data_IF_614526479808
#
_entry.id   IF_614526479808
#
_cell.length_a   1.000
_cell.length_b   1.000
_cell.length_c   1.000
_cell.angle_alpha   90.00
_cell.angle_beta   90.00
_cell.angle_gamma   90.00
#
_symmetry.space_group_name_H-M   'P 1'
#
loop_
_entity.id
_entity.type
_entity.pdbx_description
1 polymer ?
#
# COMPACT_ATOMS: atom_id res chain seq x y z
N UNK A 1 9.38 3.36 -18.24
CA UNK A 1 8.60 2.31 -17.67
C UNK A 1 9.84 1.83 -16.95
N UNK A 2 9.21 1.40 -15.47
CA UNK A 2 9.90 1.12 -14.32
C UNK A 2 9.90 -0.53 -14.18
N UNK A 3 10.21 -1.54 -14.45
CA UNK A 3 10.50 -2.52 -14.22
C UNK A 3 10.65 -3.47 -13.35
N UNK A 4 9.98 -3.68 -11.95
CA UNK A 4 10.39 -4.11 -10.67
C UNK A 4 10.66 -5.42 -10.99
N UNK A 5 11.85 -5.98 -11.44
CA UNK A 5 12.22 -7.10 -11.60
C UNK A 5 14.22 -7.54 -11.52
N UNK A 6 14.52 -8.38 -10.99
CA UNK A 6 16.30 -8.17 -11.30
C UNK A 6 16.55 -9.45 -11.66
N UNK A 7 14.99 -10.29 -12.23
CA UNK A 7 15.56 -11.84 -13.15
C UNK A 7 15.24 -11.42 -14.98
N UNK A 8 15.88 -12.02 -15.69
CA UNK A 8 15.50 -12.19 -17.06
C UNK A 8 14.67 -13.15 -17.18
N UNK A 9 13.49 -12.39 -16.29
CA UNK A 9 12.29 -13.94 -16.18
C UNK A 9 11.44 -12.42 -17.92
N UNK A 10 10.72 -13.88 -18.68
CA UNK A 10 10.28 -13.11 -19.44
C UNK A 10 8.58 -13.30 -19.50
N UNK A 11 8.27 -13.98 -18.70
CA UNK A 11 6.65 -14.65 -18.31
C UNK A 11 6.14 -14.42 -16.99
N UNK A 12 4.89 -13.87 -16.74
CA UNK A 12 4.84 -13.74 -15.22
C UNK A 12 3.08 -14.26 -15.15
N UNK A 13 2.76 -14.89 -13.60
CA UNK A 13 1.23 -14.76 -13.72
C UNK A 13 0.82 -13.42 -13.62
N UNK A 14 0.66 -12.22 -13.04
CA UNK A 14 0.08 -11.20 -13.05
C UNK A 14 1.02 -10.16 -13.63
N UNK A 15 0.42 -9.46 -14.24
CA UNK A 15 0.89 -7.87 -14.56
C UNK A 15 -0.14 -6.76 -13.71
N UNK A 16 0.71 -5.90 -12.92
CA UNK A 16 -0.13 -4.87 -12.27
C UNK A 16 0.54 -3.81 -12.97
N UNK A 17 -0.85 -2.91 -13.10
CA UNK A 17 -0.10 -1.46 -14.04
C UNK A 17 -0.40 -0.15 -13.51
N UNK A 18 0.77 0.16 -12.95
CA UNK A 18 0.19 1.47 -12.00
C UNK A 18 1.76 0.95 -10.58
N UNK A 19 2.36 1.78 -10.32
CA UNK A 19 3.24 1.90 -9.15
C UNK A 19 2.59 2.60 -7.80
N UNK A 20 1.50 2.82 -7.71
CA UNK A 20 0.84 3.30 -6.47
C UNK A 20 0.68 2.50 -5.04
N UNK A 21 0.18 3.36 -4.11
CA UNK A 21 -0.31 1.96 -3.02
C UNK A 21 -0.76 1.26 -3.47
N UNK A 22 -2.22 1.42 -4.01
CA UNK A 22 -2.68 -0.08 -4.71
C UNK A 22 -2.62 -1.12 -5.16
N UNK A 23 -1.70 -0.25 -6.81
CA UNK A 23 -0.80 -1.37 -6.93
C UNK A 23 0.23 -2.61 -6.42
N UNK A 24 1.25 -1.35 -5.85
CA UNK A 24 2.34 -1.84 -5.05
C UNK A 24 1.95 -2.85 -4.25
N UNK A 25 0.75 -2.67 -3.30
CA UNK A 25 -0.39 -3.50 -2.25
C UNK A 25 -0.54 -4.46 -2.63
N UNK A 26 -1.37 -4.46 -3.67
CA UNK A 26 -1.47 -5.97 -4.53
C UNK A 26 -0.89 -6.82 -5.10
N UNK A 27 0.16 -5.74 -5.67
CA UNK A 27 1.91 -6.74 -6.33
C UNK A 27 2.27 -7.82 -5.14
N UNK A 28 2.47 -7.03 -4.07
CA UNK A 28 3.14 -7.40 -2.54
C UNK A 28 2.06 -9.00 -2.23
N UNK A 29 0.85 -8.77 -1.85
CA UNK A 29 0.46 -9.80 -1.66
C UNK A 29 -0.22 -10.95 -2.65
N UNK A 30 0.03 -10.32 -3.88
CA UNK A 30 0.43 -11.79 -5.40
C UNK A 30 1.65 -12.37 -4.70
N UNK A 31 2.74 -11.77 -4.66
CA UNK A 31 3.92 -12.12 -4.53
C UNK A 31 3.75 -13.65 -3.08
N UNK A 32 3.55 -12.63 -2.25
CA UNK A 32 3.62 -13.37 -0.67
C UNK A 32 2.57 -14.90 -0.66
N UNK A 33 1.70 -14.61 -1.71
CA UNK A 33 1.04 -15.61 -2.23
C UNK A 33 1.84 -16.96 -3.31
N UNK A 34 2.90 -16.97 -3.36
CA UNK A 34 3.35 -17.31 -4.82
C UNK A 34 3.57 -16.98 -5.60
N UNK A 35 2.93 -15.70 -6.52
CA UNK A 35 2.90 -15.64 -7.36
C UNK A 35 3.82 -14.78 -8.51
N UNK A 36 4.59 -14.86 -9.52
CA UNK A 36 5.44 -14.70 -10.03
C UNK A 36 4.23 -13.11 -10.70
N UNK A 37 5.23 -11.84 -10.06
CA UNK A 37 4.48 -10.59 -10.73
C UNK A 37 5.26 -9.24 -11.28
N UNK A 38 4.66 -8.87 -12.10
CA UNK A 38 5.51 -7.60 -12.85
C UNK A 38 4.85 -6.33 -12.38
N UNK A 39 5.04 -5.23 -12.00
CA UNK A 39 4.45 -4.16 -11.74
C UNK A 39 4.96 -3.11 -12.72
N UNK A 40 4.04 -2.27 -13.58
CA UNK A 40 4.54 -1.61 -14.92
C UNK A 40 4.25 0.09 -14.24
N UNK A 41 5.28 0.68 -14.25
CA UNK A 41 4.76 2.23 -14.15
C UNK A 41 5.66 2.96 -15.50
N UNK A 42 4.74 3.67 -15.61
CA UNK A 42 4.47 5.09 -16.97
C UNK A 42 5.80 6.04 -16.24
N UNK A 43 5.71 6.71 -15.00
CA UNK A 43 6.66 7.47 -14.40
C UNK A 43 7.20 7.11 -13.34
N UNK A 44 7.17 7.72 -12.14
CA UNK A 44 8.02 7.20 -10.83
C UNK A 44 7.25 6.56 -10.18
N UNK A 45 7.70 5.86 -9.44
CA UNK A 45 7.03 4.94 -8.25
C UNK A 45 6.27 6.32 -6.95
N UNK A 46 4.72 5.72 -7.00
CA UNK A 46 4.26 6.57 -6.05
C UNK A 46 3.61 8.39 -6.48
N UNK A 47 3.97 8.50 -7.99
CA UNK A 47 4.25 9.83 -8.77
C UNK A 47 2.10 10.52 -9.24
N UNK A 48 1.41 9.01 -8.80
CA UNK A 48 0.40 9.72 -9.35
C UNK A 48 -0.61 10.30 -7.80
N UNK A 49 -1.61 9.95 -7.59
CA UNK A 49 -2.43 10.00 -6.49
C UNK A 49 -1.61 9.74 -5.13
N UNK A 50 -0.76 9.06 -5.04
CA UNK A 50 -0.55 8.67 -3.80
C UNK A 50 0.69 9.88 -3.39
N UNK A 51 1.55 10.20 -4.36
CA UNK A 51 2.87 11.16 -3.61
C UNK A 51 1.60 11.81 -3.46
N UNK A 52 0.71 12.70 -4.59
CA UNK A 52 -0.35 13.83 -3.88
C UNK A 52 -1.39 13.73 -2.25
N UNK A 53 -1.11 12.70 -1.79
CA UNK A 53 -2.49 12.37 -0.81
C UNK A 53 -1.29 12.68 0.58
N UNK A 54 -2.30 13.45 1.79
CA UNK A 54 -2.01 14.09 2.59
C UNK A 54 -1.30 12.94 3.59
N UNK A 55 -1.04 11.68 3.29
CA UNK A 55 -0.95 10.45 4.40
C UNK A 55 -1.36 10.90 5.36
N UNK A 56 -2.65 10.77 5.27
CA UNK A 56 -3.22 10.34 7.04
C UNK A 56 -4.02 9.10 6.35
N UNK A 57 -3.70 8.37 8.38
CA UNK A 57 -3.61 6.96 7.81
C UNK A 57 -5.05 6.83 9.05
N UNK A 58 -6.24 7.32 8.67
CA UNK A 58 -7.11 7.60 9.58
C UNK A 58 -8.18 6.01 9.99
N UNK A 59 -8.58 5.06 10.89
CA UNK A 59 -8.99 3.82 11.05
C UNK A 59 -10.05 3.93 11.27
N UNK A 60 -10.64 5.28 12.04
CA UNK A 60 -12.37 5.55 12.25
C UNK A 60 -13.33 5.37 10.62
N UNK A 61 -13.75 4.99 10.78
CA UNK A 61 -15.20 5.14 9.53
C UNK A 61 -16.83 4.96 9.90
N UNK A 62 -17.55 5.16 9.48
CA UNK A 62 -19.06 4.95 9.87
C UNK A 62 -19.54 3.91 9.72
N UNK A 63 -18.96 2.77 9.33
CA UNK A 63 -19.15 1.20 9.85
C UNK A 63 -18.34 0.37 10.59
N UNK A 64 -18.59 -0.74 11.15
CA UNK A 64 -17.37 -1.46 12.43
C UNK A 64 -16.15 -2.46 11.01
N UNK A 65 -17.13 -2.91 9.81
CA UNK A 65 -16.71 -3.41 9.03
C UNK A 65 -15.37 -2.48 8.21
N UNK A 66 -15.46 -1.18 7.58
CA UNK A 66 -14.42 -0.31 7.16
C UNK A 66 -13.87 0.12 8.05
N UNK A 67 -14.21 -0.11 9.59
CA UNK A 67 -13.23 0.56 10.36
C UNK A 67 -12.11 -0.60 10.60
N UNK A 68 -12.85 -1.93 11.20
CA UNK A 68 -11.89 -2.98 10.74
C UNK A 68 -10.25 -3.33 9.69
N UNK A 69 -10.81 -3.05 8.61
CA UNK A 69 -10.47 -3.26 7.61
C UNK A 69 -9.20 -2.04 7.35
N UNK A 70 -9.56 -0.81 7.84
CA UNK A 70 -8.22 -0.06 8.05
C UNK A 70 -7.30 -0.07 9.00
N UNK A 71 -7.72 -1.07 9.91
CA UNK A 71 -6.93 -1.15 10.98
C UNK A 71 -6.07 -2.39 10.44
N UNK A 72 -6.69 -3.12 9.81
CA UNK A 72 -5.57 -4.22 9.32
C UNK A 72 -4.60 -3.48 8.12
N UNK A 73 -5.32 -2.62 7.42
CA UNK A 73 -4.62 -1.39 6.90
C UNK A 73 -3.03 -1.14 7.69
N UNK A 74 -3.56 -0.66 8.69
CA UNK A 74 -2.38 0.05 9.49
C UNK A 74 -1.52 -1.26 9.82
N UNK A 75 -1.78 -2.19 10.80
CA UNK A 75 -0.98 -3.30 10.93
C UNK A 75 0.00 -3.51 9.91
N UNK A 76 -0.65 -3.38 8.56
CA UNK A 76 0.22 -3.93 7.08
C UNK A 76 1.67 -2.63 6.94
N UNK A 77 1.28 -1.27 7.45
CA UNK A 77 2.32 -0.78 7.18
C UNK A 77 3.24 -0.69 8.37
N UNK A 78 2.58 -0.84 9.29
CA UNK A 78 3.92 -1.13 11.19
C UNK A 78 4.60 -2.25 10.42
N UNK A 79 3.97 -3.34 9.81
CA UNK A 79 4.88 -4.10 9.07
C UNK A 79 5.99 -4.26 8.84
N UNK A 80 5.86 -3.09 7.58
CA UNK A 80 6.35 -2.83 6.43
C UNK A 80 7.41 -1.55 6.67
N UNK A 81 7.22 -0.82 7.89
CA UNK A 81 8.45 -0.40 8.72
C UNK A 81 9.18 -1.06 8.96
N UNK A 82 8.99 -2.17 9.92
CA UNK A 82 10.06 -2.79 10.38
C UNK A 82 10.40 -3.91 9.93
N UNK A 83 10.44 -4.23 8.52
CA UNK A 83 10.65 -4.55 7.26
C UNK A 83 11.94 -3.57 6.73
N UNK A 84 11.12 -2.69 6.40
CA UNK A 84 12.68 -1.41 6.01
C UNK A 84 13.33 -0.82 6.94
N UNK A 85 13.18 -0.92 7.85
CA UNK A 85 13.99 -0.26 8.93
C UNK A 85 13.58 1.35 9.04
N UNK A 86 12.92 2.02 8.75
CA UNK A 86 12.26 3.58 8.37
C UNK A 86 10.91 3.36 9.13
N UNK A 87 10.92 5.16 9.67
CA UNK A 87 9.38 5.38 10.18
C UNK A 87 8.75 5.67 8.77
N UNK A 88 7.53 5.12 8.89
CA UNK A 88 6.78 5.34 7.86
C UNK A 88 5.68 5.72 8.40
N UNK A 89 5.16 5.30 9.74
CA UNK A 89 4.05 5.74 10.34
C UNK A 89 4.05 6.78 11.91
N UNK A 90 3.69 8.05 12.09
CA UNK A 90 4.09 8.98 13.26
C UNK A 90 2.32 8.50 13.87
N UNK A 91 1.88 7.76 15.42
CA UNK A 91 1.12 8.13 15.69
C UNK A 91 0.60 9.26 16.18
N UNK A 92 -0.05 10.09 15.81
CA UNK A 92 -0.57 11.35 16.57
C UNK A 92 -2.01 11.45 16.96
N UNK A 93 -2.46 10.02 16.44
CA UNK A 93 -4.15 10.00 17.32
C UNK A 93 -5.19 10.56 16.71
N UNK A 94 -6.44 10.92 16.49
CA UNK A 94 -7.19 11.43 15.97
C UNK A 94 -8.59 11.25 17.11
N UNK A 95 -9.32 12.10 17.40
CA UNK A 95 -10.77 12.39 18.07
C UNK A 95 -11.49 12.94 17.16
N UNK A 96 -12.60 12.43 17.15
CA UNK A 96 -13.95 12.70 16.55
C UNK A 96 -14.90 12.81 17.66
N UNK A 97 -15.57 14.31 17.60
CA UNK A 97 -16.44 14.55 18.74
C UNK A 97 -17.78 14.71 18.06
N UNK A 98 -19.00 13.96 18.48
CA UNK A 98 -20.33 13.89 18.06
C UNK A 98 -21.24 14.70 19.03
N UNK A 99 -22.07 15.54 18.74
CA UNK A 99 -23.65 16.13 18.94
C UNK A 99 -24.39 15.31 19.04
N UNK A 100 -25.09 14.61 19.88
CA UNK A 100 -26.01 14.19 20.13
C UNK A 100 -27.25 15.31 20.28
#
# INVERSE_FOLDING_TARGET
MVVMNNSTQTSFDVIVIGAGVAGLSTAMQLAKRGQSVVVLEREQLGNGSTGRAAGLLGQLRGTAESTRMLMDGVEIVLDLEKQADVEIYVRTGSLRIAET
#
